data_IF_673681681646
#
_entry.id   IF_673681681646
#
_cell.length_a   1.000
_cell.length_b   1.000
_cell.length_c   1.000
_cell.angle_alpha   90.00
_cell.angle_beta   90.00
_cell.angle_gamma   90.00
#
_symmetry.space_group_name_H-M   'P 1'
#
loop_
_entity.id
_entity.type
_entity.pdbx_description
1 polymer ?
#
# COMPACT_ATOMS: atom_id res chain seq x y z
N UNK A 1 -44.97 11.85 -25.26
CA UNK A 1 -45.16 11.18 -24.50
C UNK A 1 -44.28 10.45 -25.91
N UNK A 2 -43.00 10.15 -25.68
CA UNK A 2 -42.81 9.71 -26.89
C UNK A 2 -41.85 7.95 -26.17
N UNK A 3 -42.77 6.77 -26.66
CA UNK A 3 -41.84 5.75 -26.05
C UNK A 3 -40.13 5.29 -26.68
N UNK A 4 -39.78 5.05 -25.07
CA UNK A 4 -38.38 4.46 -25.15
C UNK A 4 -38.40 2.79 -25.47
N UNK A 5 -39.05 2.83 -26.74
CA UNK A 5 -39.19 1.14 -27.18
C UNK A 5 -38.07 0.99 -28.44
N UNK A 6 -36.80 1.09 -28.11
CA UNK A 6 -35.80 0.05 -28.85
C UNK A 6 -34.22 0.49 -28.29
N UNK A 7 -34.18 -0.70 -27.28
CA UNK A 7 -33.47 -1.14 -26.35
C UNK A 7 -32.79 -2.67 -26.89
N UNK A 8 -32.99 -3.14 -27.11
CA UNK A 8 -32.84 -4.52 -27.04
C UNK A 8 -32.93 -4.94 -28.87
N UNK A 9 -31.61 -5.54 -29.14
CA UNK A 9 -31.64 -5.63 -30.98
C UNK A 9 -32.40 -6.20 -30.98
N UNK A 10 -32.75 -6.90 -32.34
CA UNK A 10 -33.39 -8.00 -32.97
C UNK A 10 -32.74 -9.73 -32.63
N UNK A 11 -33.92 -10.11 -31.94
CA UNK A 11 -33.20 -11.78 -31.40
C UNK A 11 -32.35 -12.08 -32.11
N UNK A 12 -32.28 -11.82 -34.00
CA UNK A 12 -31.44 -12.07 -34.60
C UNK A 12 -29.57 -11.64 -33.91
N UNK A 13 -29.90 -10.49 -33.70
CA UNK A 13 -28.19 -10.54 -33.25
C UNK A 13 -28.11 -10.86 -31.66
N UNK A 14 -29.25 -10.91 -31.18
CA UNK A 14 -28.79 -11.69 -29.87
C UNK A 14 -28.46 -12.82 -29.81
N UNK A 15 -29.04 -13.63 -30.59
CA UNK A 15 -28.77 -15.58 -30.60
C UNK A 15 -27.36 -16.23 -30.57
N UNK A 16 -26.34 -15.16 -31.35
CA UNK A 16 -25.33 -15.31 -31.79
C UNK A 16 -24.38 -15.12 -30.42
N UNK A 17 -24.53 -14.13 -30.07
CA UNK A 17 -23.60 -13.76 -28.51
C UNK A 17 -24.29 -14.57 -27.33
N UNK A 18 -25.21 -15.23 -27.29
CA UNK A 18 -25.89 -16.19 -26.61
C UNK A 18 -25.38 -17.63 -26.36
N UNK A 19 -24.57 -17.97 -27.79
CA UNK A 19 -24.61 -18.87 -28.25
C UNK A 19 -23.04 -19.40 -28.59
N UNK A 20 -22.21 -18.44 -28.63
CA UNK A 20 -20.94 -18.43 -28.78
C UNK A 20 -20.33 -17.74 -27.59
N UNK A 21 -18.65 -17.88 -27.22
CA UNK A 21 -17.92 -17.15 -26.40
C UNK A 21 -17.45 -15.82 -26.78
N UNK A 22 -17.41 -14.61 -26.48
CA UNK A 22 -16.73 -14.25 -26.60
C UNK A 22 -15.25 -13.90 -26.72
N UNK A 23 -15.08 -12.89 -27.86
CA UNK A 23 -13.82 -13.14 -28.40
C UNK A 23 -12.81 -13.08 -27.63
N UNK A 24 -11.58 -14.12 -27.08
CA UNK A 24 -10.27 -14.00 -26.50
C UNK A 24 -9.07 -13.69 -26.74
N UNK A 25 -8.88 -14.80 -28.19
CA UNK A 25 -7.39 -14.60 -28.81
C UNK A 25 -7.81 -13.80 -30.07
N UNK A 26 -8.63 -13.43 -31.06
CA UNK A 26 -8.57 -12.63 -32.22
C UNK A 26 -9.34 -11.41 -31.81
N UNK A 27 -8.62 -10.71 -32.30
CA UNK A 27 -9.57 -9.08 -32.61
C UNK A 27 -10.96 -9.74 -33.30
N UNK A 28 -11.98 -9.04 -32.91
CA UNK A 28 -13.22 -9.56 -33.69
C UNK A 28 -13.58 -8.38 -35.26
N UNK A 29 -13.78 -9.75 -35.73
CA UNK A 29 -14.34 -8.79 -37.56
C UNK A 29 -15.18 -7.64 -37.67
N UNK A 30 -15.93 -8.02 -36.77
CA UNK A 30 -17.51 -6.96 -36.44
C UNK A 30 -17.58 -6.21 -35.49
N UNK A 31 -18.53 -5.33 -35.22
CA UNK A 31 -19.06 -5.23 -34.21
C UNK A 31 -20.37 -5.51 -33.72
N UNK A 32 -20.24 -5.26 -31.95
CA UNK A 32 -21.20 -6.04 -31.23
C UNK A 32 -22.31 -4.74 -30.82
N UNK A 33 -23.15 -5.27 -30.10
CA UNK A 33 -24.24 -4.48 -29.51
C UNK A 33 -24.01 -4.07 -27.91
N UNK A 34 -23.43 -2.99 -27.68
CA UNK A 34 -22.93 -2.82 -26.42
C UNK A 34 -23.44 -2.57 -25.43
N UNK A 35 -24.95 -2.96 -25.55
CA UNK A 35 -25.72 -3.13 -23.80
C UNK A 35 -25.47 -4.46 -23.89
N UNK A 36 -25.52 -5.51 -24.74
CA UNK A 36 -25.33 -6.91 -24.29
C UNK A 36 -24.23 -6.91 -24.40
N UNK A 37 -22.94 -6.34 -24.65
CA UNK A 37 -21.89 -7.12 -24.19
C UNK A 37 -21.56 -6.43 -22.74
N UNK A 38 -21.92 -5.40 -22.35
CA UNK A 38 -21.89 -4.85 -20.95
C UNK A 38 -22.96 -5.54 -20.14
N UNK A 39 -23.85 -5.94 -20.32
CA UNK A 39 -24.47 -7.30 -19.82
C UNK A 39 -23.80 -8.33 -19.31
N UNK A 40 -23.08 -9.26 -20.32
CA UNK A 40 -22.18 -9.91 -19.98
C UNK A 40 -21.12 -9.72 -19.26
N UNK A 41 -20.21 -8.76 -19.26
CA UNK A 41 -19.31 -8.12 -18.53
C UNK A 41 -19.74 -7.67 -17.38
N UNK A 42 -20.88 -7.55 -17.08
CA UNK A 42 -21.90 -7.45 -15.38
C UNK A 42 -21.52 -8.51 -14.73
N UNK A 43 -22.53 -9.48 -15.65
CA UNK A 43 -22.37 -11.02 -15.55
C UNK A 43 -21.01 -12.06 -15.26
N UNK A 44 -20.04 -11.50 -15.90
CA UNK A 44 -18.68 -11.98 -15.40
C UNK A 44 -17.87 -11.33 -14.37
N UNK A 45 -18.04 -10.08 -13.87
CA UNK A 45 -17.75 -9.96 -12.77
C UNK A 45 -18.51 -9.78 -11.82
N UNK A 46 -19.74 -10.45 -11.61
CA UNK A 46 -20.22 -11.16 -10.41
C UNK A 46 -19.87 -12.51 -10.24
N UNK A 47 -18.70 -13.60 -10.75
CA UNK A 47 -18.37 -14.27 -10.38
C UNK A 47 -16.81 -14.13 -9.41
N UNK A 48 -16.42 -12.67 -9.75
CA UNK A 48 -15.34 -12.12 -8.55
C UNK A 48 -15.13 -12.35 -7.05
N UNK A 49 -14.53 -12.20 -6.36
CA UNK A 49 -14.79 -12.47 -4.83
C UNK A 49 -15.42 -11.52 -4.63
N UNK A 50 -15.67 -11.29 -3.07
CA UNK A 50 -16.71 -10.31 -2.39
C UNK A 50 -15.70 -9.30 -1.85
N UNK A 51 -15.42 -8.22 -2.73
CA UNK A 51 -14.08 -7.18 -1.52
C UNK A 51 -13.93 -6.90 -0.51
N UNK A 52 -15.45 -6.98 0.27
CA UNK A 52 -16.11 -6.52 1.67
C UNK A 52 -15.24 -7.88 2.58
N UNK A 53 -15.00 -9.08 1.69
CA UNK A 53 -14.47 -10.67 2.51
C UNK A 53 -12.76 -10.51 2.52
N UNK A 54 -12.57 -9.62 1.46
CA UNK A 54 -11.23 -9.47 1.51
C UNK A 54 -10.07 -8.85 2.07
N UNK A 55 -9.90 -9.51 2.98
CA UNK A 55 -8.86 -9.35 4.25
C UNK A 55 -7.57 -9.42 4.39
N UNK A 56 -6.95 -9.73 3.17
CA UNK A 56 -5.87 -9.62 3.12
C UNK A 56 -5.23 -8.01 1.91
N UNK A 57 -6.06 -7.47 1.12
CA UNK A 57 -6.07 -6.83 0.81
C UNK A 57 -5.59 -5.44 1.13
N UNK A 58 -4.51 -4.24 0.83
CA UNK A 58 -4.69 -3.25 1.95
C UNK A 58 -5.52 -1.95 1.44
N UNK A 59 -5.61 -2.14 -0.21
CA UNK A 59 -6.63 -1.15 -0.95
C UNK A 59 -8.07 -0.95 -0.39
N UNK A 60 -8.43 0.27 -0.52
CA UNK A 60 -9.87 0.53 0.05
C UNK A 60 -10.90 -0.21 -1.12
N UNK A 61 -11.74 -0.51 -0.78
CA UNK A 61 -13.00 -1.45 -1.01
C UNK A 61 -14.47 -0.78 -1.19
N UNK A 62 -14.56 0.29 -0.54
CA UNK A 62 -15.70 1.21 -0.57
C UNK A 62 -15.39 2.11 -1.06
N UNK A 63 -16.41 2.85 -1.52
CA UNK A 63 -16.43 4.37 -2.20
C UNK A 63 -17.91 5.18 -2.12
N UNK A 64 -18.00 6.29 -2.12
CA UNK A 64 -19.40 7.24 -1.56
C UNK A 64 -19.67 7.31 -2.72
N UNK A 65 -21.08 7.31 -3.71
CA UNK A 65 -21.78 7.28 -5.03
C UNK A 65 -20.78 8.90 -5.25
N UNK A 66 -20.68 10.13 -4.33
CA UNK A 66 -20.32 11.56 -4.28
C UNK A 66 -18.50 11.38 -5.06
N UNK A 67 -17.93 10.34 -4.95
CA UNK A 67 -16.65 9.78 -5.45
C UNK A 67 -16.63 8.99 -6.60
N UNK A 68 -17.61 8.17 -7.11
CA UNK A 68 -17.80 7.25 -8.09
C UNK A 68 -18.62 8.64 -9.10
N UNK A 69 -19.66 9.36 -8.64
CA UNK A 69 -19.65 10.51 -9.64
C UNK A 69 -18.74 11.27 -9.97
N UNK A 70 -17.80 11.75 -9.07
CA UNK A 70 -16.20 12.69 -9.59
C UNK A 70 -15.31 11.71 -10.58
N UNK A 71 -15.69 11.07 -10.01
CA UNK A 71 -14.49 9.49 -11.19
C UNK A 71 -15.09 9.50 -12.70
N UNK A 72 -16.44 9.57 -12.97
CA UNK A 72 -17.28 9.77 -13.68
C UNK A 72 -17.02 11.34 -14.42
N UNK A 73 -17.39 12.16 -13.82
CA UNK A 73 -17.03 13.17 -14.49
C UNK A 73 -15.37 13.80 -14.76
N UNK A 74 -14.24 12.75 -14.46
CA UNK A 74 -12.83 13.09 -14.46
C UNK A 74 -12.76 12.05 -15.69
N UNK A 75 -13.67 11.45 -16.31
CA UNK A 75 -12.51 10.43 -17.12
C UNK A 75 -11.91 10.74 -18.01
N UNK A 76 -12.02 11.82 -18.88
CA UNK A 76 -11.19 12.79 -19.86
C UNK A 76 -10.22 13.42 -19.16
N UNK A 77 -10.11 13.20 -17.66
CA UNK A 77 -8.93 14.82 -17.32
C UNK A 77 -7.37 13.59 -17.00
N UNK A 78 -6.54 14.38 -18.10
CA UNK A 78 -5.01 13.78 -17.80
C UNK A 78 -4.09 14.75 -16.95
N UNK A 79 -3.85 14.27 -15.67
CA UNK A 79 -2.83 14.57 -14.97
C UNK A 79 -1.50 15.51 -15.89
N UNK A 80 -1.17 15.03 -17.01
CA UNK A 80 -0.13 15.46 -17.27
C UNK A 80 -0.12 16.77 -18.17
N UNK A 81 -1.28 16.84 -18.35
CA UNK A 81 -2.03 17.84 -19.32
C UNK A 81 -2.77 19.52 -18.28
N UNK A 82 -1.31 19.96 -18.33
CA UNK A 82 -1.41 21.18 -17.17
C UNK A 82 -2.09 22.53 -17.49
N UNK A 83 -2.11 22.35 -18.75
CA UNK A 83 -2.85 23.52 -19.31
C UNK A 83 -4.05 23.77 -20.50
N UNK A 84 -4.35 22.26 -20.32
CA UNK A 84 -5.96 21.99 -20.58
C UNK A 84 -6.62 21.70 -20.04
N UNK A 85 -6.05 21.44 -18.40
CA UNK A 85 -6.58 20.80 -17.02
C UNK A 85 -5.84 21.92 -16.06
N UNK A 86 -6.61 23.08 -15.75
CA UNK A 86 -5.08 23.64 -14.98
C UNK A 86 -6.08 23.37 -13.61
N UNK A 87 -6.74 23.51 -13.59
CA UNK A 87 -8.04 23.06 -12.09
C UNK A 87 -7.53 21.67 -11.98
N UNK A 88 -7.60 20.79 -12.24
CA UNK A 88 -7.04 19.22 -12.30
C UNK A 88 -5.74 19.67 -11.41
N UNK A 89 -5.03 20.53 -12.26
CA UNK A 89 -3.59 20.47 -11.69
C UNK A 89 -3.22 21.24 -10.49
N UNK A 90 -4.10 22.19 -10.45
CA UNK A 90 -4.15 22.81 -8.71
C UNK A 90 -5.02 21.82 -7.64
N UNK A 91 -5.91 21.14 -8.06
CA UNK A 91 -6.30 19.87 -6.77
C UNK A 91 -4.82 19.25 -6.60
N UNK A 92 -4.03 18.73 -7.92
CA UNK A 92 -2.76 17.94 -7.01
C UNK A 92 -1.98 18.69 -6.52
N UNK A 93 -1.72 19.53 -6.28
CA UNK A 93 -0.82 20.75 -6.07
C UNK A 93 -1.95 21.03 -4.20
N UNK A 94 -2.75 21.43 -3.94
CA UNK A 94 -3.77 21.33 -3.12
C UNK A 94 -3.59 20.25 -1.72
N UNK A 95 -3.75 19.30 -2.57
CA UNK A 95 -3.19 17.70 -2.15
C UNK A 95 -1.64 17.94 -1.06
N UNK A 96 -0.78 18.02 -2.40
CA UNK A 96 0.69 18.39 -1.91
C UNK A 96 0.80 18.69 -0.43
N UNK A 97 -0.08 19.83 -0.29
CA UNK A 97 0.26 20.91 0.81
C UNK A 97 -0.24 20.50 1.85
N UNK A 98 -1.88 19.18 1.33
CA UNK A 98 -2.35 18.88 2.82
C UNK A 98 -1.52 18.07 3.48
N UNK A 99 -0.66 17.30 2.04
CA UNK A 99 0.16 16.14 2.77
C UNK A 99 1.41 16.53 3.57
N UNK A 100 1.87 17.79 2.77
CA UNK A 100 3.16 18.47 3.70
C UNK A 100 2.79 19.36 5.29
N UNK A 101 2.01 19.86 5.55
CA UNK A 101 0.93 19.89 6.26
C UNK A 101 1.13 18.66 7.73
N UNK A 102 0.44 17.52 7.13
CA UNK A 102 0.08 16.41 7.79
C UNK A 102 1.48 15.76 8.65
N UNK A 103 2.38 15.89 7.57
CA UNK A 103 4.02 14.92 7.78
C UNK A 103 4.91 16.31 8.45
N UNK A 104 4.25 17.43 8.64
CA UNK A 104 5.33 18.55 9.06
C UNK A 104 6.90 18.73 8.08
N UNK A 105 5.82 19.25 7.20
CA UNK A 105 7.79 19.55 5.81
C UNK A 105 8.04 20.51 6.37
N UNK A 106 9.18 21.41 6.48
CA UNK A 106 9.60 22.66 6.87
C UNK A 106 10.06 23.62 6.16
N UNK A 107 9.02 23.39 4.85
CA UNK A 107 9.69 24.22 3.99
C UNK A 107 8.37 24.22 2.37
N UNK A 108 8.69 24.82 1.44
CA UNK A 108 7.55 24.54 0.62
C UNK A 108 7.39 23.37 -0.21
N UNK A 109 6.58 23.15 0.15
CA UNK A 109 6.32 21.28 -0.61
C UNK A 109 7.16 21.28 -1.85
N UNK A 110 7.42 20.51 -2.25
CA UNK A 110 7.87 19.37 -3.03
C UNK A 110 7.16 18.02 -3.13
N UNK A 111 6.38 17.45 -4.30
CA UNK A 111 6.03 16.31 -4.50
C UNK A 111 5.39 15.92 -5.97
N UNK A 112 4.62 14.77 -5.57
CA UNK A 112 3.68 14.55 -6.63
C UNK A 112 2.49 13.50 -6.45
N UNK A 113 1.27 13.08 -7.00
CA UNK A 113 0.97 11.87 -7.39
C UNK A 113 1.20 11.14 -8.27
N UNK A 114 1.09 9.94 -8.26
CA UNK A 114 1.79 8.33 -8.74
C UNK A 114 0.29 7.32 -8.58
N UNK A 115 0.14 6.43 -9.41
CA UNK A 115 -0.87 5.67 -9.59
C UNK A 115 -0.31 4.82 -8.79
N UNK A 116 0.19 4.95 -7.69
CA UNK A 116 0.58 4.19 -6.38
C UNK A 116 1.88 3.83 -5.61
N UNK A 117 1.86 3.89 -4.54
CA UNK A 117 3.26 3.63 -3.73
C UNK A 117 4.34 3.03 -4.10
N UNK A 118 3.68 2.32 -5.36
CA UNK A 118 4.98 1.44 -5.69
C UNK A 118 5.98 2.49 -6.67
N UNK A 119 4.87 3.15 -7.42
CA UNK A 119 5.99 4.45 -8.39
C UNK A 119 6.64 5.38 -7.17
N UNK A 120 5.63 5.67 -6.59
CA UNK A 120 6.02 6.74 -5.64
C UNK A 120 7.22 6.44 -4.70
N UNK A 121 7.21 4.93 -4.08
CA UNK A 121 8.77 4.25 -3.52
C UNK A 121 9.96 4.32 -4.57
N UNK A 122 10.02 4.34 -5.87
CA UNK A 122 10.61 4.47 -7.09
C UNK A 122 11.37 5.90 -7.12
N UNK A 123 10.33 6.61 -7.41
CA UNK A 123 10.92 8.26 -7.31
C UNK A 123 11.37 8.75 -6.23
N UNK A 124 10.86 8.29 -4.58
CA UNK A 124 11.87 8.58 -3.73
C UNK A 124 13.26 7.86 -3.41
N UNK A 125 13.40 7.23 -4.50
CA UNK A 125 14.69 5.82 -4.35
C UNK A 125 15.57 6.54 -5.69
N UNK A 126 15.12 6.50 -6.38
CA UNK A 126 15.70 7.41 -7.83
C UNK A 126 16.21 8.79 -7.15
N UNK A 127 15.76 9.79 -6.30
CA UNK A 127 16.12 10.69 -6.44
C UNK A 127 17.53 10.52 -5.16
N UNK A 128 17.52 9.54 -4.04
CA UNK A 128 17.97 9.43 -3.03
C UNK A 128 19.76 8.75 -4.16
N UNK A 129 19.10 7.74 -4.89
CA UNK A 129 20.27 7.34 -5.83
C UNK A 129 21.17 8.73 -6.48
N UNK A 130 20.52 9.63 -7.28
CA UNK A 130 21.02 10.75 -8.06
C UNK A 130 21.83 11.41 -7.05
N UNK A 131 21.56 11.67 -5.90
CA UNK A 131 21.65 12.72 -4.72
C UNK A 131 22.91 11.88 -4.22
N UNK A 132 23.15 10.65 -3.93
CA UNK A 132 24.21 9.64 -3.94
C UNK A 132 25.45 9.89 -4.61
N UNK A 133 24.90 9.41 -6.01
CA UNK A 133 25.84 9.56 -7.23
C UNK A 133 26.44 11.40 -7.50
N UNK A 134 26.06 12.05 -7.00
CA UNK A 134 26.39 13.58 -7.18
C UNK A 134 27.64 13.79 -6.31
N UNK A 135 27.17 13.07 -5.02
CA UNK A 135 27.91 13.10 -3.52
C UNK A 135 29.60 12.59 -4.35
N UNK A 136 29.23 11.15 -4.49
CA UNK A 136 30.38 10.41 -4.89
C UNK A 136 31.25 10.96 -6.05
N UNK A 137 30.49 11.30 -7.04
CA UNK A 137 31.57 12.25 -8.36
C UNK A 137 31.87 13.34 -7.85
N UNK A 138 31.33 14.46 -6.49
CA UNK A 138 32.22 15.48 -6.44
C UNK A 138 33.23 15.16 -5.27
N UNK A 139 33.30 13.95 -4.54
CA UNK A 139 34.64 13.37 -3.91
C UNK A 139 35.22 12.00 -4.51
N UNK A 140 35.26 12.78 -5.98
CA UNK A 140 36.15 11.35 -6.90
C UNK A 140 36.24 10.14 -6.35
N UNK A 141 34.94 9.49 -5.77
CA UNK A 141 34.62 8.49 -5.49
C UNK A 141 34.20 7.13 -7.02
N UNK A 142 33.94 6.14 -7.19
CA UNK A 142 33.72 5.37 -8.03
C UNK A 142 32.26 5.61 -7.33
N UNK A 143 30.69 5.14 -8.25
CA UNK A 143 29.82 5.28 -8.39
C UNK A 143 28.63 3.86 -9.02
N UNK A 144 29.61 3.12 -9.02
CA UNK A 144 29.06 1.86 -9.28
C UNK A 144 28.85 0.61 -8.57
N UNK A 145 28.61 0.79 -7.57
CA UNK A 145 27.85 0.23 -6.44
C UNK A 145 27.12 0.59 -5.36
N UNK A 146 26.21 1.10 -5.48
CA UNK A 146 24.98 1.55 -4.62
C UNK A 146 24.27 0.14 -3.53
N UNK A 147 24.24 0.89 -2.86
CA UNK A 147 23.13 0.05 -2.26
C UNK A 147 22.42 0.41 -1.07
N UNK A 148 21.20 -0.26 -0.62
CA UNK A 148 20.06 0.30 0.54
C UNK A 148 20.12 -0.42 1.34
N UNK A 149 19.33 -0.04 2.23
CA UNK A 149 19.10 -1.35 3.82
C UNK A 149 17.53 -0.68 3.94
N UNK A 150 17.27 -2.07 4.67
CA UNK A 150 15.75 -1.89 4.74
C UNK A 150 15.20 -3.16 5.57
N UNK A 151 14.10 -3.02 6.49
CA UNK A 151 13.62 -4.34 7.02
C UNK A 151 12.89 -5.25 5.91
N UNK A 152 12.29 -5.88 6.52
CA UNK A 152 11.33 -7.16 5.56
C UNK A 152 10.29 -5.93 4.62
N UNK A 153 10.78 -5.77 3.59
CA UNK A 153 10.21 -4.69 2.74
C UNK A 153 8.92 -5.33 2.10
N UNK A 154 8.02 -4.44 1.52
CA UNK A 154 7.05 -4.76 -0.02
C UNK A 154 7.86 -5.01 -1.08
N UNK A 155 7.13 -6.01 -2.16
CA UNK A 155 8.30 -6.60 -3.90
C UNK A 155 8.25 -5.18 -4.30
N UNK A 156 8.36 -3.96 -4.06
CA UNK A 156 8.54 -2.67 -4.74
C UNK A 156 9.12 -2.23 -4.55
N UNK A 157 10.35 -2.96 -3.52
CA UNK A 157 11.76 -2.26 -3.10
C UNK A 157 12.56 -3.07 -3.93
N UNK A 158 12.66 -4.31 -3.66
CA UNK A 158 12.96 -5.62 -4.57
C UNK A 158 12.95 -5.33 -5.76
N UNK A 159 12.15 -4.70 -6.68
CA UNK A 159 11.86 -4.32 -7.57
C UNK A 159 12.79 -3.28 -8.01
N UNK A 160 12.68 -1.98 -7.09
CA UNK A 160 13.70 -1.00 -7.31
C UNK A 160 14.74 -1.36 -7.04
N UNK A 161 15.67 -2.00 -6.41
CA UNK A 161 17.03 -2.56 -6.41
C UNK A 161 17.49 -3.08 -7.25
N UNK A 162 16.24 -3.85 -7.82
CA UNK A 162 17.05 -5.35 -9.17
C UNK A 162 17.11 -4.07 -10.86
N UNK A 163 15.80 -3.24 -10.95
CA UNK A 163 15.70 -2.46 -11.81
C UNK A 163 16.81 -1.62 -12.25
N UNK A 164 16.84 -0.57 -10.80
CA UNK A 164 18.44 0.42 -10.91
C UNK A 164 19.91 -0.12 -10.61
N UNK A 165 19.75 -1.26 -10.31
CA UNK A 165 21.11 -2.03 -10.42
C UNK A 165 21.51 -1.77 -8.73
N UNK A 166 20.87 -1.84 -7.79
CA UNK A 166 20.87 -1.62 -6.84
C UNK A 166 21.51 -2.33 -5.47
N UNK A 167 22.00 -2.72 -4.34
CA UNK A 167 22.64 -4.00 -3.80
C UNK A 167 21.54 -3.52 -2.68
N UNK A 168 20.26 -4.79 -2.74
CA UNK A 168 19.54 -4.83 -1.46
C UNK A 168 20.44 -5.43 -0.39
N UNK A 169 20.39 -4.67 0.94
CA UNK A 169 20.43 -5.29 1.96
C UNK A 169 19.63 -5.26 3.13
N UNK A 170 18.65 -6.11 3.10
CA UNK A 170 17.95 -6.98 3.66
C UNK A 170 17.83 -7.30 5.26
N UNK A 171 17.49 -6.67 6.03
CA UNK A 171 17.42 -7.19 7.42
C UNK A 171 16.44 -7.81 7.99
N UNK A 172 16.37 -9.25 7.70
CA UNK A 172 15.16 -10.41 7.76
C UNK A 172 14.66 -9.90 9.97
N UNK A 173 13.59 -10.72 9.74
CA UNK A 173 12.88 -10.96 10.87
C UNK A 173 13.73 -12.55 11.27
N UNK A 174 13.70 -12.11 12.77
CA UNK A 174 14.12 -13.37 13.56
C UNK A 174 12.95 -12.97 15.16
N UNK A 175 13.29 -14.11 15.75
CA UNK A 175 12.17 -14.30 17.04
C UNK A 175 12.79 -13.17 17.56
N UNK A 176 11.74 -12.41 18.07
CA UNK A 176 11.60 -11.37 19.25
C UNK A 176 11.97 -9.97 18.64
N UNK A 177 12.29 -10.18 17.03
CA UNK A 177 12.76 -8.90 16.71
C UNK A 177 12.39 -9.11 14.63
N UNK A 178 11.04 -8.47 14.94
CA UNK A 178 9.83 -8.14 13.20
C UNK A 178 10.45 -7.40 12.62
N UNK A 179 10.92 -6.04 13.64
CA UNK A 179 11.40 -4.60 12.87
C UNK A 179 12.58 -4.47 12.70
N UNK A 180 12.89 -3.82 11.80
CA UNK A 180 14.52 -3.19 11.35
C UNK A 180 15.32 -2.61 12.87
N UNK A 181 15.87 -3.43 13.79
CA UNK A 181 16.40 -3.12 14.78
C UNK A 181 17.62 -1.95 14.17
N UNK A 182 18.12 -0.66 14.46
CA UNK A 182 18.81 0.59 14.46
C UNK A 182 20.52 -0.56 14.77
N UNK A 183 20.53 -1.18 15.82
CA UNK A 183 22.05 -2.05 15.46
C UNK A 183 21.90 -2.99 14.06
N UNK A 184 21.23 -3.72 14.25
CA UNK A 184 21.02 -4.30 12.71
C UNK A 184 21.64 -3.48 11.56
N UNK A 185 21.39 -2.37 11.44
CA UNK A 185 20.95 -1.67 10.51
C UNK A 185 22.43 -0.81 10.36
N UNK A 186 22.81 -0.58 11.38
CA UNK A 186 24.49 -0.11 11.49
C UNK A 186 25.30 -1.11 10.99
N UNK A 187 25.37 -1.78 10.83
CA UNK A 187 26.31 -3.22 10.67
C UNK A 187 26.02 -3.20 8.93
N UNK A 188 25.25 -2.91 8.49
CA UNK A 188 24.72 -3.09 6.81
C UNK A 188 25.00 -1.49 5.89
N UNK A 189 24.92 -0.64 6.65
CA UNK A 189 25.36 0.71 6.10
C UNK A 189 27.52 1.01 5.98
N UNK A 190 27.10 1.38 4.68
CA UNK A 190 28.51 2.15 4.61
C UNK A 190 28.65 3.16 3.73
N UNK A 191 29.79 3.63 3.05
CA UNK A 191 29.31 4.67 1.91
C UNK A 191 29.12 4.47 0.76
N UNK A 192 28.42 3.90 0.44
CA UNK A 192 27.72 3.53 -1.13
C UNK A 192 26.24 3.36 -0.08
N UNK A 193 26.04 3.27 0.88
CA UNK A 193 24.43 3.76 0.98
C UNK A 193 23.84 4.74 0.52
N UNK A 194 23.04 4.46 -0.13
CA UNK A 194 22.05 5.66 -0.91
C UNK A 194 20.91 6.41 0.09
N UNK A 195 20.53 5.33 0.63
CA UNK A 195 19.43 5.32 2.00
C UNK A 195 18.78 4.18 2.95
N UNK A 196 18.33 4.95 3.87
CA UNK A 196 17.95 3.47 4.50
C UNK A 196 16.22 3.59 4.69
N UNK A 197 15.69 2.27 4.48
CA UNK A 197 13.96 2.56 4.54
C UNK A 197 13.16 2.02 5.67
N UNK A 198 12.98 2.59 6.66
CA UNK A 198 12.35 2.58 7.47
C UNK A 198 10.44 1.88 6.97
N UNK A 199 9.79 1.03 7.69
CA UNK A 199 8.36 1.02 6.88
C UNK A 199 7.49 1.55 8.32
N UNK A 200 6.45 2.35 8.04
CA UNK A 200 5.19 2.71 8.68
C UNK A 200 3.93 1.75 8.45
N UNK A 201 3.77 0.85 9.37
CA UNK A 201 3.59 -0.60 8.75
C UNK A 201 3.80 -2.09 7.76
N UNK A 202 4.85 -2.24 7.99
CA UNK A 202 5.31 -3.58 7.66
C UNK A 202 4.03 -4.71 6.78
N UNK A 203 4.19 -4.96 6.10
CA UNK A 203 3.66 -5.55 4.78
C UNK A 203 3.09 -6.65 5.67
N UNK A 204 4.18 -7.23 6.34
CA UNK A 204 3.94 -8.94 7.36
C UNK A 204 2.67 -8.82 8.51
N UNK A 205 3.39 -7.84 9.25
CA UNK A 205 2.64 -7.56 10.14
C UNK A 205 1.90 -6.55 10.90
N UNK A 206 2.35 -5.96 9.98
CA UNK A 206 1.78 -4.49 10.53
C UNK A 206 2.16 -3.47 11.33
N UNK A 207 3.55 -3.90 12.47
CA UNK A 207 3.88 -2.89 12.54
C UNK A 207 4.74 -1.55 12.23
N UNK A 208 4.88 -0.43 13.16
CA UNK A 208 5.97 0.60 13.07
C UNK A 208 7.11 0.03 13.09
N UNK A 209 7.77 0.73 11.90
CA UNK A 209 9.37 0.43 12.45
C UNK A 209 9.76 1.82 13.39
N UNK A 210 11.25 1.68 14.30
CA UNK A 210 11.31 2.74 14.37
C UNK A 210 12.18 3.69 13.94
N UNK A 211 11.72 4.81 13.44
CA UNK A 211 12.11 6.08 12.58
C UNK A 211 12.86 6.54 13.01
N UNK A 212 12.33 6.89 14.54
CA UNK A 212 13.59 7.97 15.48
C UNK A 212 14.69 7.86 15.47
N UNK A 213 14.80 6.12 16.52
CA UNK A 213 15.65 5.53 17.11
C UNK A 213 16.61 5.05 15.40
N UNK A 214 16.76 4.75 14.34
CA UNK A 214 17.09 4.94 13.11
C UNK A 214 18.02 6.16 13.07
N UNK A 215 16.73 7.00 12.71
CA UNK A 215 17.26 8.65 12.67
C UNK A 215 18.60 9.10 13.82
N UNK A 216 18.49 8.33 15.06
CA UNK A 216 19.18 8.80 15.95
C UNK A 216 20.68 7.99 15.85
N UNK A 217 20.32 6.67 15.66
CA UNK A 217 21.74 5.85 15.09
C UNK A 217 22.58 6.32 13.82
N UNK A 218 21.67 6.45 12.77
CA UNK A 218 22.46 7.70 11.61
C UNK A 218 23.24 8.66 12.32
N UNK A 219 22.58 9.33 12.83
CA UNK A 219 23.43 10.87 13.55
C UNK A 219 24.80 10.20 14.33
N UNK A 220 24.34 9.33 14.97
CA UNK A 220 25.51 9.13 15.91
C UNK A 220 27.07 8.26 14.88
N UNK A 221 26.43 7.06 13.36
CA UNK A 221 27.19 7.17 12.64
C UNK A 221 27.92 8.04 12.14
N UNK A 222 27.35 9.21 11.89
CA UNK A 222 27.39 10.40 10.72
C UNK A 222 28.68 10.82 11.90
N UNK A 223 28.56 11.14 12.93
CA UNK A 223 29.37 11.62 13.58
C UNK A 223 30.74 11.09 14.03
N UNK A 224 30.55 9.88 13.80
CA UNK A 224 31.72 8.97 13.93
C UNK A 224 32.79 8.84 12.45
N UNK A 225 32.43 8.95 11.80
CA UNK A 225 32.25 8.09 10.06
C UNK A 225 32.40 9.42 9.16
N UNK A 226 31.64 10.37 9.23
CA UNK A 226 31.81 11.39 7.97
C UNK A 226 31.06 11.07 7.33
N UNK A 227 29.91 9.87 7.25
CA UNK A 227 29.08 9.51 6.23
C UNK A 227 28.06 10.24 6.21
N UNK A 228 26.92 10.63 5.75
CA UNK A 228 25.54 11.46 5.87
C UNK A 228 25.09 9.97 5.04
N UNK A 229 24.04 9.51 5.67
CA UNK A 229 22.75 8.46 4.98
C UNK A 229 21.59 9.52 5.46
N UNK A 230 20.16 9.25 4.15
CA UNK A 230 19.48 9.88 4.53
C UNK A 230 18.83 8.42 5.02
N UNK A 231 17.33 9.22 5.00
CA UNK A 231 16.13 8.24 5.27
C UNK A 231 15.21 8.56 4.24
N UNK A 232 14.50 7.44 3.29
CA UNK A 232 12.88 7.21 2.82
C UNK A 232 12.47 6.38 3.75
N UNK A 233 11.30 7.11 4.22
CA UNK A 233 10.28 6.62 4.91
C UNK A 233 9.12 5.87 4.12
N UNK A 234 9.05 4.80 3.82
CA UNK A 234 7.66 3.74 3.24
C UNK A 234 6.94 4.04 4.18
N UNK A 235 5.82 5.03 4.08
CA UNK A 235 4.88 5.30 4.74
C UNK A 235 3.45 4.74 4.36
N UNK A 236 3.47 3.62 3.07
CA UNK A 236 2.38 3.81 2.24
C UNK A 236 0.87 3.48 2.66
N UNK A 237 1.43 2.58 4.00
CA UNK A 237 0.02 2.64 4.82
C UNK A 237 -0.08 3.29 6.04
N UNK A 238 1.18 3.61 6.53
CA UNK A 238 1.25 4.24 8.10
C UNK A 238 0.82 5.97 7.42
N UNK A 239 1.46 6.04 6.77
CA UNK A 239 1.44 8.00 6.47
C UNK A 239 -0.09 8.10 6.61
N UNK A 240 -1.00 7.81 6.53
CA UNK A 240 -2.22 8.19 6.53
C UNK A 240 -3.30 7.33 7.86
N UNK A 241 -2.18 7.10 8.44
CA UNK A 241 -3.20 6.35 10.06
C UNK A 241 -2.11 6.72 11.50
N UNK A 242 -1.04 6.40 11.05
CA UNK A 242 -0.08 7.89 12.15
C UNK A 242 -0.58 9.07 12.50
N UNK A 243 -0.76 9.64 11.56
CA UNK A 243 -1.43 11.21 12.37
C UNK A 243 -2.57 11.81 12.75
N UNK A 244 -3.40 10.16 12.61
CA UNK A 244 -4.45 10.81 13.36
C UNK A 244 -4.70 9.31 14.40
N UNK A 245 -4.50 8.46 14.43
CA UNK A 245 -4.92 7.30 15.58
C UNK A 245 -3.64 7.38 16.33
N UNK A 246 -2.10 8.03 16.35
CA UNK A 246 -1.04 8.16 17.59
C UNK A 246 -0.40 9.22 16.57
N UNK A 247 -1.13 10.49 17.39
CA UNK A 247 -0.37 11.41 17.23
C UNK A 247 1.04 11.76 17.83
N UNK A 248 0.65 11.19 19.17
CA UNK A 248 2.08 11.09 20.17
C UNK A 248 3.10 10.03 19.94
N UNK A 249 3.10 9.14 19.15
CA UNK A 249 3.94 8.58 18.36
C UNK A 249 5.00 9.22 18.13
N UNK A 250 5.93 8.47 18.00
CA UNK A 250 7.78 9.25 18.35
C UNK A 250 7.72 9.81 16.69
N UNK A 251 8.49 10.79 16.62
CA UNK A 251 8.74 11.52 15.04
C UNK A 251 9.33 10.35 14.12
N UNK A 252 8.48 10.34 13.25
CA UNK A 252 8.72 9.49 11.92
C UNK A 252 8.54 9.88 10.73
N UNK A 253 8.64 11.10 10.29
CA UNK A 253 8.19 11.87 9.23
C UNK A 253 8.87 13.89 9.00
N UNK A 254 9.36 14.47 8.58
CA UNK A 254 9.91 15.53 8.58
C UNK A 254 10.27 16.11 9.46
N UNK A 255 9.33 16.02 10.69
CA UNK A 255 10.48 16.47 12.13
C UNK A 255 11.82 16.24 12.41
N UNK A 256 11.91 14.58 11.50
CA UNK A 256 13.59 14.32 12.12
C UNK A 256 13.95 14.64 10.07
N UNK A 257 15.19 15.70 10.62
CA UNK A 257 15.92 16.36 9.45
C UNK A 257 16.79 14.99 8.48
N UNK A 258 16.79 14.03 9.00
CA UNK A 258 17.26 12.72 7.86
C UNK A 258 16.24 12.49 6.99
N UNK A 259 15.13 12.36 7.35
CA UNK A 259 13.95 11.98 6.52
C UNK A 259 13.76 12.79 5.51
N UNK A 260 14.34 12.30 4.16
CA UNK A 260 14.51 13.23 2.62
C UNK A 260 13.08 13.63 1.89
N UNK A 261 12.33 11.94 2.12
CA UNK A 261 11.49 11.54 1.40
C UNK A 261 10.59 10.46 2.31
N UNK A 262 9.29 10.66 1.98
CA UNK A 262 8.10 10.00 2.41
C UNK A 262 7.33 9.41 1.49
N UNK A 263 6.43 8.22 1.48
CA UNK A 263 5.51 7.83 0.37
C UNK A 263 4.58 7.29 0.87
N UNK A 264 3.14 7.65 0.34
CA UNK A 264 2.06 7.00 0.88
C UNK A 264 1.28 6.56 -0.19
N UNK A 265 0.31 5.19 0.43
CA UNK A 265 -0.85 5.01 -0.92
C UNK A 265 -1.78 5.95 -0.31
N UNK A 266 -2.63 6.68 -1.18
CA UNK A 266 -4.11 7.04 -1.29
C UNK A 266 -4.78 6.38 -1.04
N UNK A 267 -4.76 5.06 -1.88
CA UNK A 267 -6.03 4.23 -2.19
C UNK A 267 -5.75 3.37 -1.19
N UNK A 268 -5.10 3.75 -0.13
CA UNK A 268 -5.16 2.32 1.27
C UNK A 268 -6.26 3.10 2.22
N UNK A 269 -5.20 3.31 3.19
CA UNK A 269 -5.90 4.30 4.38
C UNK A 269 -6.11 5.81 3.97
N UNK A 270 -5.34 6.48 2.95
CA UNK A 270 -5.95 7.69 2.59
C UNK A 270 -7.40 7.60 2.20
N UNK A 271 -7.73 6.62 1.74
CA UNK A 271 -9.37 6.15 1.26
C UNK A 271 -9.87 6.35 -0.12
N UNK A 272 -8.99 6.97 -1.07
CA UNK A 272 -9.20 7.06 -2.34
C UNK A 272 -9.29 6.07 -2.97
N UNK A 273 -10.06 5.76 -4.31
CA UNK A 273 -10.08 4.67 -4.96
C UNK A 273 -8.71 3.93 -5.70
N UNK A 274 -8.72 2.78 -5.97
CA UNK A 274 -7.63 1.98 -6.39
C UNK A 274 -6.98 3.16 -7.18
N UNK A 275 -5.34 3.27 -7.41
CA UNK A 275 -4.70 3.97 -8.48
C UNK A 275 -4.30 5.13 -8.19
N UNK A 276 -3.85 5.34 -7.03
CA UNK A 276 -3.46 7.10 -6.63
C UNK A 276 -2.25 6.38 -5.37
N UNK A 277 -1.35 7.33 -5.28
CA UNK A 277 -0.41 7.24 -4.20
C UNK A 277 0.36 8.74 -4.39
N UNK A 278 1.53 8.98 -3.26
CA UNK A 278 1.81 10.78 -3.25
C UNK A 278 3.41 10.11 -2.69
N UNK A 279 4.18 10.70 -3.28
CA UNK A 279 5.62 11.00 -2.74
C UNK A 279 6.28 12.79 -2.64
N UNK A 280 6.16 12.78 -1.60
CA UNK A 280 6.67 14.13 -1.13
C UNK A 280 8.34 14.27 -0.57
N UNK A 281 9.29 15.23 -0.90
CA UNK A 281 10.34 15.60 -0.74
C UNK A 281 10.65 16.68 0.58
N UNK A 282 11.33 16.56 1.48
CA UNK A 282 11.47 17.69 2.77
C UNK A 282 12.02 18.59 2.06
N UNK A 283 12.71 18.75 1.08
CA UNK A 283 13.22 20.09 0.04
C UNK A 283 13.19 19.81 -1.54
N UNK A 284 13.40 21.28 -1.72
CA UNK A 284 13.27 21.05 -3.45
C UNK A 284 14.79 20.33 -3.82
N UNK A 285 16.07 20.68 -3.07
CA UNK A 285 16.97 19.79 -3.44
C UNK A 285 17.09 18.86 -2.81
N UNK A 286 16.03 18.00 -2.43
CA UNK A 286 15.95 16.56 -2.04
C UNK A 286 15.32 15.87 -3.54
N UNK A 287 15.09 16.43 -4.38
CA UNK A 287 14.54 16.19 -5.42
C UNK A 287 16.01 16.65 -6.66
N UNK A 288 16.81 16.27 -7.58
CA UNK A 288 17.46 16.41 -8.63
C UNK A 288 16.95 16.54 -10.14
N UNK A 289 16.93 18.11 -10.04
CA UNK A 289 17.00 18.74 -11.47
C UNK A 289 17.27 17.68 -12.47
N UNK A 290 17.97 17.21 -12.75
CA UNK A 290 18.15 16.17 -13.56
C UNK A 290 17.42 14.76 -13.78
N UNK A 291 16.62 14.68 -12.80
CA UNK A 291 15.43 14.08 -13.06
C UNK A 291 14.41 14.76 -13.40
N UNK A 292 13.91 15.71 -13.29
CA UNK A 292 13.10 16.42 -13.82
C UNK A 292 12.96 16.65 -15.55
N UNK A 293 11.77 16.48 -15.86
CA UNK A 293 11.86 16.95 -17.62
C UNK A 293 11.08 17.55 -17.71
N UNK A 294 11.22 18.61 -19.03
CA UNK A 294 10.71 19.86 -19.10
C UNK A 294 10.05 19.35 -20.62
N UNK A 295 8.48 19.73 -20.52
CA UNK A 295 7.55 19.08 -21.61
C UNK A 295 6.95 20.67 -22.17
N UNK A 296 7.07 20.88 -23.16
CA UNK A 296 6.80 22.39 -24.12
C UNK A 296 5.97 22.17 -24.97
N UNK A 297 5.50 20.64 -25.92
CA UNK A 297 4.72 20.66 -27.07
C UNK A 297 3.08 20.58 -26.54
N UNK A 298 3.05 20.30 -25.37
CA UNK A 298 1.69 20.37 -24.64
C UNK A 298 1.04 21.92 -24.21
N UNK A 299 1.89 22.80 -24.84
CA UNK A 299 1.16 24.02 -24.57
C UNK A 299 1.63 25.03 -23.59
N UNK A 300 2.97 24.84 -22.73
CA UNK A 300 3.63 25.76 -22.28
C UNK A 300 4.79 24.90 -21.19
N UNK A 301 5.66 24.92 -20.21
CA UNK A 301 6.36 24.55 -19.71
C UNK A 301 5.99 23.78 -18.85
N UNK A 302 6.16 21.99 -18.98
CA UNK A 302 5.74 21.63 -17.62
C UNK A 302 6.56 20.39 -17.24
N UNK A 303 6.80 20.67 -15.88
CA UNK A 303 8.02 19.74 -15.23
C UNK A 303 7.37 18.74 -15.16
N UNK A 304 7.72 17.39 -14.93
CA UNK A 304 7.17 16.45 -15.27
C UNK A 304 8.24 15.11 -14.46
N UNK A 305 8.17 14.76 -13.25
CA UNK A 305 9.00 13.80 -12.95
C UNK A 305 8.04 12.22 -12.63
N UNK A 306 7.58 11.98 -13.00
CA UNK A 306 6.78 10.65 -12.73
C UNK A 306 6.92 9.68 -13.62
N UNK A 307 7.17 8.52 -13.67
CA UNK A 307 7.25 7.82 -14.34
C UNK A 307 6.33 7.48 -15.83
N UNK A 308 5.13 7.32 -15.25
CA UNK A 308 3.98 7.31 -16.03
C UNK A 308 3.61 8.91 -16.46
N UNK A 309 3.53 8.73 -17.77
CA UNK A 309 3.69 10.36 -18.72
C UNK A 309 2.04 10.71 -18.50
N UNK A 310 1.37 9.92 -19.28
CA UNK A 310 -0.86 9.93 -19.03
C UNK A 310 -1.19 9.42 -18.01
N UNK A 311 -1.95 10.16 -17.09
CA UNK A 311 -2.16 9.61 -15.58
C UNK A 311 -3.39 10.07 -15.71
N UNK A 312 -4.64 9.09 -15.40
CA UNK A 312 -6.17 9.68 -14.86
C UNK A 312 -5.83 10.45 -13.63
N UNK A 313 -6.76 11.34 -13.67
CA UNK A 313 -6.86 12.32 -12.56
C UNK A 313 -8.33 12.04 -11.42
N UNK A 314 -9.22 11.05 -11.51
CA UNK A 314 -10.38 10.81 -11.40
C UNK A 314 -10.14 10.46 -9.56
N UNK A 315 -8.66 9.25 -9.47
CA UNK A 315 -8.11 9.23 -7.92
C UNK A 315 -8.00 10.63 -7.01
N UNK A 316 -7.11 11.45 -8.09
CA UNK A 316 -6.61 12.70 -7.24
C UNK A 316 -7.83 13.34 -6.99
N UNK A 317 -8.79 13.49 -7.43
CA UNK A 317 -9.58 14.36 -7.10
C UNK A 317 -10.76 14.01 -6.13
N UNK A 318 -10.86 12.72 -6.29
CA UNK A 318 -11.40 12.01 -5.52
C UNK A 318 -10.61 11.65 -4.01
N UNK A 319 -9.54 11.72 -3.91
CA UNK A 319 -8.58 11.73 -2.79
C UNK A 319 -8.62 13.33 -2.42
N UNK A 320 -9.00 14.44 -3.07
CA UNK A 320 -8.87 15.84 -2.36
C UNK A 320 -10.52 16.18 -1.76
N UNK A 321 -11.30 15.30 -2.33
CA UNK A 321 -12.65 15.04 -2.12
C UNK A 321 -12.92 14.77 -0.70
N UNK A 322 -12.03 13.52 0.01
CA UNK A 322 -11.94 12.96 0.64
C UNK A 322 -10.99 14.01 1.91
N UNK A 323 -10.21 14.29 1.83
CA UNK A 323 -9.47 15.14 2.85
C UNK A 323 -10.49 16.88 2.82
N UNK A 324 -10.91 16.86 2.13
CA UNK A 324 -11.62 18.08 2.48
C UNK A 324 -13.08 17.30 3.19
N UNK A 325 -13.85 16.59 2.89
CA UNK A 325 -14.88 16.08 3.23
C UNK A 325 -14.96 15.78 4.54
N UNK A 326 -13.53 14.68 5.43
CA UNK A 326 -13.61 14.06 6.83
C UNK A 326 -12.65 15.26 7.17
N UNK A 327 -11.86 15.69 6.70
CA UNK A 327 -10.62 16.10 7.35
C UNK A 327 -10.20 15.66 8.72
N UNK A 328 -9.55 16.33 9.35
CA UNK A 328 -9.13 15.85 10.84
C UNK A 328 -9.91 14.58 11.49
N UNK A 329 -10.91 15.10 11.85
CA UNK A 329 -11.56 14.66 12.86
C UNK A 329 -12.37 13.06 11.87
N UNK A 330 -12.87 13.20 10.62
CA UNK A 330 -13.56 12.17 10.22
C UNK A 330 -12.06 11.11 9.57
N UNK A 331 -10.85 11.63 9.61
CA UNK A 331 -9.80 10.15 9.27
C UNK A 331 -9.55 9.55 10.73
N UNK A 332 -10.10 10.62 12.03
CA UNK A 332 -9.67 9.94 13.33
C UNK A 332 -10.78 9.15 13.39
N UNK A 333 -12.17 9.62 13.40
CA UNK A 333 -13.20 8.28 13.72
C UNK A 333 -13.28 7.48 12.86
N UNK A 334 -13.07 7.30 11.41
CA UNK A 334 -12.87 6.03 10.33
C UNK A 334 -11.66 5.19 11.13
N UNK A 335 -10.40 5.75 10.88
CA UNK A 335 -8.94 4.87 11.44
C UNK A 335 -9.43 5.01 12.64
N UNK A 336 -9.70 5.26 14.07
CA UNK A 336 -10.14 4.99 15.24
C UNK A 336 -11.19 3.56 15.57
N UNK A 337 -12.10 3.99 14.33
CA UNK A 337 -12.67 2.46 14.37
C UNK A 337 -12.07 1.66 13.91
N UNK A 338 -11.45 1.77 12.93
CA UNK A 338 -10.59 0.21 12.62
C UNK A 338 -9.84 -0.47 13.13
N UNK A 339 -9.25 0.90 14.05
CA UNK A 339 -7.88 -0.30 15.22
C UNK A 339 -9.63 -0.48 16.11
N UNK A 340 -10.37 -0.17 17.02
CA UNK A 340 -11.25 -1.12 18.04
C UNK A 340 -11.30 -2.10 17.62
N UNK A 341 -12.21 -1.72 16.11
CA UNK A 341 -12.72 -3.66 15.49
C UNK A 341 -11.52 -4.67 15.53
N UNK A 342 -10.06 -4.30 14.95
CA UNK A 342 -9.07 -5.10 14.75
C UNK A 342 -8.64 -5.18 16.39
N UNK A 343 -8.19 -4.81 17.22
CA UNK A 343 -8.47 -5.05 18.45
C UNK A 343 -9.40 -6.35 19.19
N UNK A 344 -10.74 -5.74 18.83
CA UNK A 344 -11.77 -6.95 19.00
C UNK A 344 -11.55 -8.33 18.43
N UNK A 345 -11.19 -8.04 17.30
CA UNK A 345 -10.94 -9.58 16.54
C UNK A 345 -9.76 -9.75 16.86
N UNK A 346 -8.71 -9.51 17.40
CA UNK A 346 -7.22 -9.82 18.49
C UNK A 346 -8.03 -10.66 19.39
N UNK A 347 -8.62 -10.13 20.44
CA UNK A 347 -9.19 -10.64 21.62
C UNK A 347 -10.10 -12.11 21.57
N UNK A 348 -10.74 -12.51 20.57
CA UNK A 348 -11.83 -13.57 20.01
C UNK A 348 -10.55 -14.33 19.82
N UNK A 349 -9.84 -13.76 18.83
CA UNK A 349 -8.95 -14.72 18.08
C UNK A 349 -8.10 -15.59 19.11
N UNK A 350 -7.16 -14.63 19.66
CA UNK A 350 -6.72 -14.76 21.08
C UNK A 350 -7.03 -15.87 22.02
N UNK A 351 -8.42 -15.78 22.09
CA UNK A 351 -9.15 -16.48 23.17
C UNK A 351 -8.90 -18.47 22.41
N UNK A 352 -8.45 -18.35 21.31
CA UNK A 352 -8.73 -19.73 20.56
C UNK A 352 -7.60 -20.49 21.08
N UNK A 353 -7.83 -21.47 21.98
CA UNK A 353 -6.56 -22.53 22.73
C UNK A 353 -5.41 -22.51 21.27
N UNK A 354 -3.98 -21.85 21.94
CA UNK A 354 -3.25 -22.83 20.80
C UNK A 354 -2.88 -21.53 20.42
N UNK A 355 -3.93 -20.18 20.39
CA UNK A 355 -2.89 -19.66 19.37
C UNK A 355 -2.15 -18.44 19.68
N UNK A 356 -1.04 -17.60 19.00
CA UNK A 356 -0.14 -16.38 19.79
C UNK A 356 -0.95 -15.68 18.95
N UNK A 357 -1.01 -14.32 19.61
CA UNK A 357 -1.16 -12.93 19.14
C UNK A 357 -0.09 -12.50 18.73
N UNK A 358 0.30 -11.93 18.00
CA UNK A 358 1.42 -10.81 17.60
C UNK A 358 1.68 -9.71 17.05
N UNK A 359 0.03 -9.50 16.72
CA UNK A 359 -0.23 -7.78 16.36
C UNK A 359 -1.72 -7.65 16.95
N UNK A 360 -1.95 -7.03 17.85
CA UNK A 360 -3.23 -6.94 18.22
C UNK A 360 -4.41 -5.73 17.30
N UNK A 361 -3.75 -4.49 16.51
CA UNK A 361 -4.01 -3.88 16.07
C UNK A 361 -4.16 -2.63 16.93
N UNK A 362 -3.31 -2.79 17.75
CA UNK A 362 -3.19 -1.45 18.43
C UNK A 362 -2.62 -0.22 17.79
N UNK A 363 -3.26 0.96 17.63
CA UNK A 363 -2.43 2.23 17.39
C UNK A 363 -1.32 2.59 17.60
N UNK A 364 -0.96 2.18 18.51
CA UNK A 364 0.18 2.87 19.26
C UNK A 364 1.69 2.00 18.28
N UNK A 365 1.28 0.49 18.25
CA UNK A 365 1.96 -0.23 17.75
C UNK A 365 2.13 -0.39 15.95
N UNK A 366 1.02 0.22 15.15
CA UNK A 366 1.25 -0.47 13.67
C UNK A 366 -0.34 0.48 13.48
N UNK A 367 -0.47 -0.51 11.90
CA UNK A 367 -1.85 -0.43 11.39
C UNK A 367 -3.23 -1.24 11.96
N UNK A 368 -4.12 -1.19 11.90
CA UNK A 368 -5.35 -1.39 12.09
C UNK A 368 -5.10 -2.77 11.73
N UNK A 369 -4.17 -4.18 12.13
CA UNK A 369 -4.40 -5.25 11.56
C UNK A 369 -4.00 -6.36 12.19
N UNK A 370 -4.67 -7.98 12.90
CA UNK A 370 -4.28 -9.01 13.65
C UNK A 370 -3.37 -9.98 13.12
N UNK A 371 -2.87 -10.20 13.71
CA UNK A 371 -1.78 -11.03 12.91
C UNK A 371 -1.49 -12.26 14.39
N UNK A 372 -1.84 -13.64 14.07
CA UNK A 372 -1.61 -14.70 14.61
C UNK A 372 -1.02 -15.90 14.36
N UNK A 373 -0.55 -16.52 15.16
CA UNK A 373 0.53 -17.70 14.24
C UNK A 373 -0.15 -18.95 15.33
N UNK A 374 -0.10 -20.57 15.09
CA UNK A 374 -0.41 -21.22 16.12
C UNK A 374 0.87 -21.48 17.19
N UNK A 375 0.50 -21.57 18.61
CA UNK A 375 1.54 -21.37 19.67
C UNK A 375 2.64 -22.71 19.42
N UNK A 376 3.75 -22.39 19.74
CA UNK A 376 4.96 -23.69 19.38
C UNK A 376 4.44 -24.81 20.30
N UNK A 377 4.71 -25.81 20.01
CA UNK A 377 4.37 -27.06 20.67
C UNK A 377 3.14 -27.21 20.64
N UNK A 378 1.93 -26.24 20.16
CA UNK A 378 0.64 -26.97 20.06
C UNK A 378 0.28 -27.73 18.91
N UNK A 379 -1.12 -29.03 19.41
CA UNK A 379 -1.08 -29.52 18.09
C UNK A 379 -2.96 -29.77 18.27
N UNK A 380 -2.79 -28.92 16.96
CA UNK A 380 -4.22 -28.04 16.53
C UNK A 380 -5.07 -29.72 15.57
N UNK A 381 -3.76 -30.18 15.18
CA UNK A 381 -4.15 -31.31 13.84
C UNK A 381 -4.99 -30.68 12.84
N UNK A 382 -4.26 -29.37 12.95
CA UNK A 382 -4.60 -28.46 11.31
C UNK A 382 -3.37 -27.53 11.03
N UNK A 383 -3.21 -27.28 10.15
CA UNK A 383 -2.39 -25.96 9.72
C UNK A 383 -2.91 -25.06 9.60
N UNK A 384 -2.29 -23.43 10.01
CA UNK A 384 -3.32 -22.42 9.29
C UNK A 384 -3.47 -22.32 8.01
N UNK A 385 -2.98 -22.80 6.90
CA UNK A 385 -3.18 -22.97 5.68
C UNK A 385 -4.92 -23.55 5.49
N UNK A 386 -4.71 -24.94 6.41
CA UNK A 386 -6.27 -25.23 6.10
C UNK A 386 -7.55 -24.51 6.82
N UNK A 387 -7.19 -23.50 7.36
CA UNK A 387 -7.97 -22.53 8.23
C UNK A 387 -8.52 -21.97 7.15
N UNK A 388 -7.59 -21.17 6.63
CA UNK A 388 -7.35 -20.23 5.21
C UNK A 388 -8.35 -20.96 4.36
N UNK A 389 -8.39 -21.95 3.56
CA UNK A 389 -8.86 -22.68 2.70
C UNK A 389 -10.10 -22.75 3.71
N UNK A 390 -10.45 -23.36 4.33
CA UNK A 390 -11.95 -23.52 5.03
C UNK A 390 -12.86 -22.35 5.34
N UNK A 391 -11.92 -21.03 5.20
CA UNK A 391 -12.32 -19.55 5.39
C UNK A 391 -12.81 -19.11 4.05
N UNK A 392 -12.15 -20.19 2.92
CA UNK A 392 -12.15 -19.07 1.42
C UNK A 392 -13.68 -19.68 1.20
N UNK A 393 -14.02 -21.76 1.64
CA UNK A 393 -15.24 -21.70 1.29
C UNK A 393 -16.70 -21.23 1.64
N UNK A 394 -16.21 -19.53 2.63
CA UNK A 394 -17.32 -18.84 2.92
C UNK A 394 -17.24 -17.67 2.15
N UNK A 395 -16.17 -17.29 1.29
CA UNK A 395 -16.27 -16.02 0.64
C UNK A 395 -14.67 -15.22 1.44
N UNK A 396 -13.98 -15.45 2.79
CA UNK A 396 -13.36 -15.10 3.26
C UNK A 396 -11.88 -15.33 2.74
N UNK A 397 -11.65 -13.94 2.67
CA UNK A 397 -9.79 -14.33 2.00
C UNK A 397 -8.88 -13.82 3.23
N UNK A 398 -8.26 -14.55 4.08
CA UNK A 398 -7.63 -14.83 5.16
C UNK A 398 -6.14 -15.70 5.12
N UNK A 399 -5.54 -14.87 4.83
CA UNK A 399 -3.92 -15.75 3.68
C UNK A 399 -3.59 -16.04 4.78
N UNK A 400 -2.89 -17.80 4.95
CA UNK A 400 -1.66 -17.84 5.57
C UNK A 400 -0.49 -17.83 5.01
N UNK A 401 0.65 -17.41 5.34
CA UNK A 401 1.89 -17.30 4.80
C UNK A 401 2.79 -17.00 5.46
N UNK A 402 4.43 -17.60 5.25
CA UNK A 402 5.35 -17.37 6.40
C UNK A 402 5.88 -16.00 6.29
N UNK A 403 6.73 -15.82 7.27
CA UNK A 403 7.38 -14.58 7.52
C UNK A 403 8.69 -14.75 7.08
N UNK A 404 9.69 -13.45 7.12
CA UNK A 404 11.52 -14.01 6.26
C UNK A 404 12.42 -14.33 7.35
N UNK A 405 13.32 -14.66 6.66
CA UNK A 405 14.53 -15.01 7.63
C UNK A 405 13.77 -16.16 8.80
N UNK A 406 15.01 -15.81 9.94
CA UNK A 406 14.62 -17.14 11.06
C UNK A 406 13.06 -18.08 10.86
N UNK A 407 12.12 -16.86 10.81
CA UNK A 407 10.74 -17.13 10.94
C UNK A 407 9.99 -18.02 9.26
N UNK A 408 10.76 -18.06 8.70
CA UNK A 408 10.62 -18.68 7.07
C UNK A 408 10.35 -20.03 7.37
N UNK A 409 9.90 -21.04 8.23
CA UNK A 409 9.30 -21.94 8.89
C UNK A 409 8.27 -22.00 9.45
N UNK A 410 7.44 -20.56 9.91
CA UNK A 410 6.65 -20.71 10.76
C UNK A 410 5.55 -19.76 9.75
N UNK A 411 4.30 -20.72 9.79
CA UNK A 411 2.93 -20.06 9.84
C UNK A 411 2.30 -19.02 10.28
N UNK A 412 2.34 -17.88 9.66
CA UNK A 412 1.42 -16.94 10.12
C UNK A 412 -0.27 -16.61 9.35
N UNK A 413 -1.19 -16.11 10.28
CA UNK A 413 -2.18 -15.44 9.41
C UNK A 413 -2.62 -13.80 9.76
N UNK A 414 -3.22 -13.54 8.59
CA UNK A 414 -2.84 -11.58 8.66
C UNK A 414 -4.59 -11.26 8.51
N UNK A 415 -5.35 -10.75 9.26
CA UNK A 415 -6.59 -9.72 8.73
C UNK A 415 -6.29 -8.26 9.05
N UNK A 416 -6.31 -7.37 7.99
CA UNK A 416 -6.26 -6.05 7.73
C UNK A 416 -7.92 -5.09 7.82
N UNK A 417 -7.88 -4.80 9.16
CA UNK A 417 -9.37 -3.72 9.18
C UNK A 417 -9.29 -2.87 8.94
N UNK A 418 -10.09 -2.35 7.28
CA UNK A 418 -10.42 -1.30 7.04
C UNK A 418 -11.86 -0.50 6.74
N UNK A 419 -12.12 0.84 6.63
CA UNK A 419 -13.34 0.95 6.29
C UNK A 419 -13.95 0.33 5.83
N UNK A 420 -15.08 -0.54 5.65
CA UNK A 420 -16.17 -1.27 5.87
C UNK A 420 -16.33 -2.35 5.86
N UNK A 421 -15.46 -2.82 6.95
CA UNK A 421 -15.10 -3.81 7.49
C UNK A 421 -15.80 -3.40 9.09
N UNK A 422 -17.10 -3.42 9.24
CA UNK A 422 -18.01 -3.39 10.61
C UNK A 422 -18.22 -4.33 11.67
N UNK A 423 -18.42 -4.14 12.83
CA UNK A 423 -18.77 -5.10 13.60
C UNK A 423 -19.26 -6.13 13.71
N UNK A 424 -20.44 -6.24 12.71
CA UNK A 424 -21.15 -7.39 12.43
C UNK A 424 -20.47 -8.00 11.26
N UNK A 425 -19.35 -7.58 10.58
CA UNK A 425 -19.01 -8.07 9.16
C UNK A 425 -17.47 -9.23 10.26
N UNK A 426 -17.27 -8.55 11.77
CA UNK A 426 -16.31 -9.36 12.42
C UNK A 426 -17.15 -10.09 13.35
N UNK A 427 -18.09 -9.96 13.80
CA UNK A 427 -18.89 -11.29 13.91
C UNK A 427 -19.54 -12.19 13.63
N UNK A 428 -19.49 -12.31 11.92
CA UNK A 428 -19.94 -12.78 11.16
C UNK A 428 -18.36 -14.25 10.72
N UNK A 429 -17.14 -13.78 10.48
CA UNK A 429 -15.69 -14.02 10.20
C UNK A 429 -15.87 -14.83 11.51
N UNK A 430 -15.83 -14.22 12.11
CA UNK A 430 -15.25 -15.22 13.79
C UNK A 430 -16.33 -16.41 14.23
N UNK A 431 -17.35 -16.41 13.75
CA UNK A 431 -18.07 -17.27 13.79
C UNK A 431 -17.99 -18.41 12.89
N UNK A 432 -17.84 -18.23 11.71
CA UNK A 432 -17.47 -18.81 10.65
C UNK A 432 -16.06 -19.19 11.04
N UNK A 433 -14.91 -18.89 11.54
CA UNK A 433 -13.87 -18.90 11.70
C UNK A 433 -13.96 -19.97 13.03
N UNK A 434 -14.61 -20.20 14.32
CA UNK A 434 -15.14 -20.72 14.96
C UNK A 434 -15.61 -22.35 14.81
N UNK A 435 -16.23 -22.48 13.53
CA UNK A 435 -16.89 -23.20 13.41
C UNK A 435 -16.12 -23.99 12.27
N UNK A 436 -15.36 -23.36 11.08
CA UNK A 436 -14.00 -23.83 10.70
C UNK A 436 -12.47 -24.95 11.83
N UNK A 437 -12.87 -24.16 12.90
CA UNK A 437 -11.58 -24.47 13.45
C UNK A 437 -12.28 -25.89 14.02
N UNK A 438 -13.54 -25.51 14.62
CA UNK A 438 -14.65 -27.30 14.91
C UNK A 438 -14.20 -27.94 14.50
N UNK A 439 -14.35 -27.32 12.74
CA UNK A 439 -14.60 -28.93 11.51
C UNK A 439 -13.50 -29.49 11.40
N UNK A 440 -12.17 -28.66 11.67
CA UNK A 440 -10.88 -29.18 11.66
C UNK A 440 -10.56 -30.15 12.68
N UNK A 441 -10.63 -29.54 13.87
CA UNK A 441 -10.42 -30.28 15.16
C UNK A 441 -11.08 -31.74 15.09
N UNK A 442 -12.06 -31.79 14.35
CA UNK A 442 -12.81 -33.34 14.30
C UNK A 442 -12.24 -33.60 12.90
N UNK A 443 -11.60 -33.62 11.73
CA UNK A 443 -11.45 -34.14 10.50
C UNK A 443 -9.97 -33.48 10.91
N UNK A 444 -8.59 -34.31 11.62
CA UNK A 444 -7.50 -33.69 11.40
C UNK A 444 -6.52 -34.30 10.22
N UNK A 445 -6.26 -33.28 8.88
CA UNK A 445 -5.92 -33.37 7.89
C UNK A 445 -4.66 -34.13 8.14
N UNK A 446 -3.84 -35.62 7.57
CA UNK A 446 -2.83 -35.75 8.01
C UNK A 446 -1.57 -34.45 6.65
N UNK A 447 -0.84 -34.56 7.65
CA UNK A 447 0.40 -32.85 7.05
C UNK A 447 0.69 -33.54 5.86
N UNK A 448 0.13 -32.71 4.60
CA UNK A 448 0.94 -33.09 3.16
C UNK A 448 2.39 -31.99 3.35
N UNK A 449 3.01 -32.97 2.71
CA UNK A 449 5.01 -31.81 3.03
C UNK A 449 4.28 -31.12 2.12
N UNK A 450 4.88 -30.13 3.11
CA UNK A 450 5.04 -28.80 1.76
C UNK A 450 6.14 -28.72 0.57
N UNK A 451 5.73 -28.66 -0.56
CA UNK A 451 6.28 -28.77 -1.62
C UNK A 451 7.71 -27.86 -1.10
N UNK A 452 8.48 -28.63 -1.75
CA UNK A 452 10.23 -28.03 -1.37
C UNK A 452 10.19 -27.05 -2.34
#
# INVERSE_FOLDING_TARGET
MASNSSALGSDAEITPLLTQPLPRDRFPDGTSNPDIIYQILSEELLLDGNSKQNLATFCQTWESQQVRNLMDLAIDKNLIDKDEYPQTAEIEERCINLLADLWHSPGKPVGCSTIGSSEASMLGGMAAKWRWKARQKAAGKPTDRPNMVCGSVQICWKKFARYWDIELREIEMSPGNLCMAPDAMLKQVDENTIFVVPTMGVTYHGLYEDVAGISRALDDFQARTGIDIPIHVDAASGGFLAPFTSPDHEPWDFRLERVKSINASGHKFGLAPLGVGWVLWRDVADLPEELVFHVSYLGGDMPTFQINFSRPAGQVIAQYFDFVRFGRAGYTAIHGSSHEIAQYCAQEIGSVDGFEIIHDGAPSKGIPTVVWAQAEGSDHGFTLYDLADRLRMRGWQVPAYPFTGELAHKAFQRILVKRGFNREMADLLLADMKQAIAYLRLHPQKAIPSPA
#
